data_IF_708727042391
#
_entry.id   IF_708727042391
#
_cell.length_a   1.000
_cell.length_b   1.000
_cell.length_c   1.000
_cell.angle_alpha   90.00
_cell.angle_beta   90.00
_cell.angle_gamma   90.00
#
_symmetry.space_group_name_H-M   'P 1'
#
loop_
_entity.id
_entity.type
_entity.pdbx_description
1 polymer ?
#
# COMPACT_ATOMS: atom_id res chain seq x y z
N UNK A 1 11.39 18.13 -1.91
CA UNK A 1 12.63 19.16 -0.94
C UNK A 1 11.41 18.53 0.58
N UNK A 2 11.60 17.69 1.17
CA UNK A 2 11.07 17.51 2.42
C UNK A 2 11.64 19.15 3.26
N UNK A 3 10.41 19.60 3.89
CA UNK A 3 10.34 20.80 4.72
C UNK A 3 10.56 20.26 5.70
N UNK A 4 11.40 20.18 6.25
CA UNK A 4 12.03 19.80 7.55
C UNK A 4 11.12 21.51 8.57
N UNK A 5 10.26 21.45 9.66
CA UNK A 5 9.47 22.06 10.08
C UNK A 5 10.71 21.96 11.75
N UNK A 6 10.88 23.44 12.09
CA UNK A 6 11.77 23.72 12.80
C UNK A 6 11.46 24.76 13.88
N UNK A 7 11.37 23.28 14.93
CA UNK A 7 11.30 24.20 16.31
C UNK A 7 11.25 24.99 17.03
N UNK A 8 10.75 26.91 16.88
CA UNK A 8 11.72 27.32 18.29
C UNK A 8 10.80 27.38 19.52
N UNK A 9 11.82 26.97 20.36
CA UNK A 9 11.34 26.88 21.84
C UNK A 9 11.77 28.42 22.17
N UNK A 10 10.54 29.19 22.54
CA UNK A 10 10.00 30.16 23.69
C UNK A 10 9.89 30.17 25.14
N UNK A 11 10.78 29.97 25.76
CA UNK A 11 11.12 29.71 27.62
C UNK A 11 10.02 31.30 27.80
N UNK A 12 8.61 31.30 28.27
CA UNK A 12 8.47 32.16 29.27
C UNK A 12 7.81 31.55 30.55
N UNK A 13 8.25 31.84 31.69
CA UNK A 13 8.05 31.27 32.40
C UNK A 13 6.03 32.18 33.19
N UNK A 14 5.51 31.06 33.31
CA UNK A 14 4.07 31.33 34.06
C UNK A 14 3.73 30.29 35.24
N UNK A 15 3.21 31.38 36.24
CA UNK A 15 2.91 30.43 37.67
C UNK A 15 2.06 29.65 37.40
N UNK A 16 2.28 28.47 38.51
CA UNK A 16 1.49 27.40 38.74
C UNK A 16 -0.38 27.89 39.20
N UNK A 17 -1.10 27.83 38.08
CA UNK A 17 -2.35 27.78 38.58
C UNK A 17 -3.02 26.64 38.13
N UNK A 18 -3.65 25.68 38.96
CA UNK A 18 -4.08 24.44 38.55
C UNK A 18 -5.65 24.77 37.45
N UNK A 19 -5.47 24.80 36.57
CA UNK A 19 -6.41 24.64 35.45
C UNK A 19 -6.90 23.54 35.16
N UNK A 20 -8.37 23.61 35.69
CA UNK A 20 -9.47 22.55 35.39
C UNK A 20 -9.07 22.03 33.81
N UNK A 21 -9.36 21.05 33.20
CA UNK A 21 -8.59 20.70 31.82
C UNK A 21 -9.81 20.75 31.29
N UNK A 22 -9.97 22.11 29.95
CA UNK A 22 -11.51 21.84 29.47
C UNK A 22 -11.49 21.11 28.44
N UNK A 23 -12.02 20.12 28.95
CA UNK A 23 -12.53 19.07 28.35
C UNK A 23 -13.42 18.64 27.05
N UNK A 24 -13.07 20.18 26.25
CA UNK A 24 -14.31 20.41 25.27
C UNK A 24 -13.12 21.29 24.24
N UNK A 25 -11.75 21.23 24.17
CA UNK A 25 -10.80 21.62 23.22
C UNK A 25 -10.37 20.40 22.73
N UNK A 26 -10.18 20.21 21.32
CA UNK A 26 -9.23 19.28 20.51
C UNK A 26 -7.58 19.72 21.07
N UNK A 27 -7.20 18.79 20.48
CA UNK A 27 -5.76 18.38 20.46
C UNK A 27 -4.78 19.27 19.49
N UNK A 28 -3.95 19.84 19.34
CA UNK A 28 -3.37 21.16 18.27
C UNK A 28 -2.37 19.97 17.33
N UNK A 29 -1.99 19.07 17.65
CA UNK A 29 -1.47 17.48 17.15
C UNK A 29 -2.52 16.45 18.13
N UNK A 30 -3.37 15.89 16.56
CA UNK A 30 -3.97 14.11 16.77
C UNK A 30 -3.02 13.04 16.48
N UNK A 31 -2.77 12.00 17.29
CA UNK A 31 -2.07 11.09 17.40
C UNK A 31 -3.05 9.91 17.08
N UNK A 32 -2.62 9.54 15.69
CA UNK A 32 -3.73 8.12 14.68
C UNK A 32 -2.60 6.94 14.99
N UNK A 33 -3.59 6.13 15.79
CA UNK A 33 -3.11 4.47 15.98
C UNK A 33 -3.66 3.84 14.47
N UNK A 34 -3.25 3.29 13.94
CA UNK A 34 -3.77 2.50 12.74
C UNK A 34 -2.65 1.55 12.64
N UNK A 35 -3.09 0.43 11.85
CA UNK A 35 -2.57 -1.07 10.40
C UNK A 35 -2.20 -0.80 9.77
N UNK A 36 -1.33 -1.48 9.29
CA UNK A 36 -0.61 -1.77 7.81
C UNK A 36 -1.92 -2.38 6.82
N UNK A 37 -2.38 -1.80 6.41
CA UNK A 37 -3.61 -2.60 5.62
C UNK A 37 -3.65 -1.24 4.58
N UNK A 38 -4.67 -1.90 3.22
CA UNK A 38 -4.95 -1.33 2.27
C UNK A 38 -5.83 -0.70 2.06
N UNK A 39 -6.80 -1.03 3.31
CA UNK A 39 -7.90 -0.03 3.60
C UNK A 39 -7.58 1.18 4.52
N UNK A 40 -6.38 0.74 5.43
CA UNK A 40 -6.51 1.67 6.20
C UNK A 40 -5.29 2.72 6.17
N UNK A 41 -3.94 2.18 6.23
CA UNK A 41 -2.87 2.90 5.97
C UNK A 41 -1.69 1.85 5.15
N UNK A 42 -1.30 2.65 3.97
CA UNK A 42 -0.37 2.09 3.25
C UNK A 42 0.81 3.11 2.97
N UNK A 43 2.01 2.81 2.57
CA UNK A 43 2.69 3.60 1.28
C UNK A 43 3.13 2.60 0.44
N UNK A 44 2.73 3.59 -0.99
CA UNK A 44 3.00 2.85 -2.12
C UNK A 44 3.94 4.55 -3.05
N UNK A 45 5.25 3.75 -2.84
CA UNK A 45 5.63 4.67 -4.10
C UNK A 45 6.43 6.01 -3.17
N UNK A 46 6.24 6.16 -1.99
CA UNK A 46 6.50 7.04 -1.09
C UNK A 46 5.73 8.31 -0.43
N UNK A 47 4.14 7.75 -1.34
CA UNK A 47 2.76 8.40 -1.06
C UNK A 47 2.73 7.69 0.28
N UNK A 48 1.84 8.32 0.95
CA UNK A 48 0.88 7.49 2.10
C UNK A 48 -0.75 7.13 1.99
N UNK A 49 -1.07 6.32 1.53
CA UNK A 49 -2.58 5.92 0.90
C UNK A 49 -3.49 5.14 2.21
N UNK A 50 -4.81 5.45 1.84
CA UNK A 50 -5.56 4.40 2.85
C UNK A 50 -6.89 4.86 3.05
N UNK A 51 -8.26 4.58 2.68
CA UNK A 51 -9.30 4.74 3.46
C UNK A 51 -9.36 5.46 4.30
N UNK A 52 -8.79 5.12 5.21
CA UNK A 52 -9.39 5.53 6.85
C UNK A 52 -8.28 6.30 6.72
N UNK A 53 -6.82 6.78 6.08
CA UNK A 53 -6.07 7.55 6.08
C UNK A 53 -6.36 8.69 5.65
N UNK A 54 -7.03 8.76 4.39
CA UNK A 54 -8.02 9.77 3.41
C UNK A 54 -8.71 10.63 4.24
N UNK A 55 -9.77 9.57 5.31
CA UNK A 55 -10.70 10.20 6.19
C UNK A 55 -10.24 10.47 7.32
N UNK A 56 -9.00 10.16 8.08
CA UNK A 56 -8.33 11.36 9.32
C UNK A 56 -7.62 12.40 8.63
N UNK A 57 -7.17 12.30 7.71
CA UNK A 57 -6.48 13.52 6.97
C UNK A 57 -7.56 14.74 6.35
N UNK A 58 -8.87 14.08 6.13
CA UNK A 58 -9.52 15.05 5.83
C UNK A 58 -10.12 15.25 7.22
N UNK A 59 -10.43 15.41 8.37
CA UNK A 59 -10.94 15.75 10.01
C UNK A 59 -10.14 15.84 10.11
N UNK A 60 -8.81 16.30 10.06
CA UNK A 60 -8.26 16.84 10.57
C UNK A 60 -7.83 18.06 9.73
N UNK A 61 -7.88 18.45 8.64
CA UNK A 61 -8.28 19.31 7.81
C UNK A 61 -9.16 20.55 8.01
N UNK A 62 -10.33 19.32 8.15
CA UNK A 62 -11.43 20.08 9.21
C UNK A 62 -11.97 21.10 9.96
N UNK A 63 -10.64 20.38 11.15
CA UNK A 63 -10.62 20.84 12.38
C UNK A 63 -8.96 21.52 12.66
N UNK A 64 -8.61 21.80 11.43
CA UNK A 64 -7.22 22.38 11.86
C UNK A 64 -5.78 21.86 12.29
N UNK A 65 -6.18 20.73 12.40
CA UNK A 65 -5.32 19.58 13.58
C UNK A 65 -4.17 18.73 12.94
N UNK A 66 -2.79 19.58 13.58
CA UNK A 66 -1.80 18.32 12.92
C UNK A 66 -1.89 16.94 13.04
N UNK A 67 -1.70 16.02 12.20
CA UNK A 67 -1.36 14.52 12.72
C UNK A 67 0.20 14.04 12.97
N UNK A 68 -0.35 13.31 13.84
CA UNK A 68 1.10 12.09 13.78
C UNK A 68 0.66 10.62 14.20
N UNK A 69 1.31 9.89 13.22
CA UNK A 69 0.83 8.71 12.93
C UNK A 69 1.97 7.34 13.86
N UNK A 70 1.01 6.20 14.55
CA UNK A 70 1.68 5.59 15.19
C UNK A 70 1.02 4.34 14.75
N UNK A 71 1.65 3.14 13.58
CA UNK A 71 1.55 1.70 13.39
C UNK A 71 1.62 0.96 14.26
N UNK A 72 1.05 -0.07 14.48
CA UNK A 72 0.79 -0.92 15.29
C UNK A 72 1.05 -2.54 14.37
N UNK A 73 0.94 -3.73 14.84
CA UNK A 73 1.57 -4.76 14.52
C UNK A 73 0.13 -5.86 14.22
N UNK A 74 -0.46 -5.39 15.27
CA UNK A 74 -1.54 -5.96 15.58
C UNK A 74 -2.79 -5.81 15.97
N UNK A 75 -4.24 -6.04 16.40
CA UNK A 75 -5.52 -5.36 16.84
C UNK A 75 -4.84 -5.47 18.58
N UNK A 76 -3.72 -6.28 19.13
CA UNK A 76 -3.94 -6.33 20.39
C UNK A 76 -3.04 -4.95 20.57
N UNK A 77 -2.17 -5.16 19.69
CA UNK A 77 -1.11 -3.95 20.12
C UNK A 77 -1.29 -2.55 19.79
N UNK A 78 -2.44 -2.63 18.78
CA UNK A 78 -3.24 -1.24 18.45
C UNK A 78 -4.18 -0.38 19.51
N UNK A 79 -4.91 -1.83 20.50
CA UNK A 79 -6.12 -1.24 21.27
C UNK A 79 -5.03 -0.70 22.65
N UNK A 80 -3.59 -1.77 23.19
CA UNK A 80 -2.80 -1.49 24.14
C UNK A 80 -2.23 0.22 23.85
N UNK A 81 -2.03 0.58 22.52
CA UNK A 81 -1.51 2.06 22.05
C UNK A 81 -2.77 2.98 22.88
N UNK A 82 -4.15 3.11 22.55
CA UNK A 82 -5.12 4.03 22.87
C UNK A 82 -5.01 3.90 24.36
N UNK A 83 -5.14 2.59 25.00
CA UNK A 83 -4.84 2.29 27.00
C UNK A 83 -4.47 3.01 27.41
N UNK A 84 -2.93 3.00 26.95
CA UNK A 84 -1.74 3.57 27.26
C UNK A 84 -1.94 5.16 26.82
N UNK A 85 -2.83 5.70 26.53
CA UNK A 85 -2.88 7.25 26.12
C UNK A 85 -1.39 7.41 25.26
N UNK A 86 -1.05 6.63 24.16
CA UNK A 86 0.09 7.07 23.40
C UNK A 86 -0.51 7.27 21.94
N UNK A 87 -2.18 7.11 21.81
CA UNK A 87 -2.37 7.43 20.20
C UNK A 87 -3.91 8.35 21.12
N UNK A 88 -4.23 8.85 20.20
CA UNK A 88 -5.70 10.02 20.38
C UNK A 88 -7.01 8.93 20.43
N UNK A 89 -6.89 8.19 19.12
CA UNK A 89 -7.91 7.64 18.00
C UNK A 89 -7.05 6.60 17.37
N UNK A 90 -8.07 5.46 17.03
CA UNK A 90 -7.53 4.53 16.23
C UNK A 90 -8.10 5.01 14.73
N UNK A 91 -7.90 5.37 13.83
CA UNK A 91 -8.06 5.11 12.29
C UNK A 91 -7.94 3.60 11.52
N UNK A 92 -8.89 2.61 12.21
CA UNK A 92 -8.90 1.40 11.97
C UNK A 92 -10.02 0.70 12.07
N UNK A 93 -10.65 0.16 11.47
CA UNK A 93 -11.91 -0.50 11.50
C UNK A 93 -11.64 -1.81 12.80
N UNK A 94 -12.16 -0.81 14.23
CA UNK A 94 -12.43 -1.72 15.20
C UNK A 94 -13.81 -2.72 15.40
N UNK A 95 -14.04 -3.93 15.39
CA UNK A 95 -15.46 -4.34 15.42
C UNK A 95 -15.97 -3.80 16.61
N UNK A 96 -17.26 -3.26 16.38
CA UNK A 96 -18.60 -3.61 17.24
C UNK A 96 -18.95 -4.92 18.02
N UNK A 97 -18.16 -5.21 19.26
CA UNK A 97 -18.66 -6.42 19.91
C UNK A 97 -18.60 -5.81 21.57
N UNK A 98 -19.31 -6.56 22.26
CA UNK A 98 -19.36 -6.58 23.72
C UNK A 98 -17.96 -6.49 24.41
N UNK A 99 -16.97 -7.20 23.98
CA UNK A 99 -15.83 -7.47 24.32
C UNK A 99 -15.01 -5.84 24.15
N UNK A 100 -14.88 -5.58 22.98
CA UNK A 100 -14.47 -4.29 22.89
C UNK A 100 -15.34 -2.75 22.95
N UNK A 101 -16.31 -2.62 22.66
CA UNK A 101 -17.05 -1.90 23.97
C UNK A 101 -16.57 -1.66 25.27
N UNK A 102 -16.23 -2.95 26.29
CA UNK A 102 -15.50 -2.78 27.17
C UNK A 102 -13.79 -2.17 27.22
N UNK A 103 -13.11 -2.07 25.81
CA UNK A 103 -12.14 -1.38 26.01
C UNK A 103 -11.77 -0.12 24.99
N UNK A 104 -12.91 0.32 24.31
CA UNK A 104 -12.77 1.32 23.28
C UNK A 104 -14.39 1.97 23.49
N UNK A 105 -14.12 3.54 22.95
CA UNK A 105 -15.34 4.40 22.79
C UNK A 105 -15.26 4.19 21.03
N UNK A 106 -16.26 3.56 20.54
CA UNK A 106 -16.78 3.72 18.95
C UNK A 106 -17.00 5.01 18.87
N UNK A 107 -15.88 5.42 17.45
CA UNK A 107 -17.07 6.67 16.96
C UNK A 107 -16.65 6.88 15.34
N UNK A 108 -17.65 7.88 14.51
CA UNK A 108 -17.60 7.99 13.63
C UNK A 108 -17.86 7.03 12.46
N UNK A 109 -18.04 6.70 11.59
CA UNK A 109 -18.70 6.24 10.53
C UNK A 109 -18.48 4.66 10.68
N UNK A 110 -19.78 3.76 11.06
CA UNK A 110 -19.77 2.26 10.87
C UNK A 110 -19.99 1.74 9.69
N UNK A 111 -19.54 0.93 9.51
CA UNK A 111 -18.98 0.25 8.43
C UNK A 111 -19.01 -1.49 8.81
N UNK A 112 -19.99 -1.91 7.74
CA UNK A 112 -20.21 -3.17 7.41
C UNK A 112 -19.01 -4.15 6.46
N UNK A 113 -18.59 -5.23 7.53
CA UNK A 113 -17.80 -6.10 6.75
C UNK A 113 -18.38 -7.64 6.65
N UNK A 114 -17.54 -8.48 5.80
CA UNK A 114 -17.43 -9.85 6.13
C UNK A 114 -16.75 -10.66 5.65
N UNK A 115 -16.31 -11.51 5.95
CA UNK A 115 -15.37 -12.12 5.23
C UNK A 115 -15.86 -13.40 3.64
N UNK A 116 -15.11 -13.13 2.58
CA UNK A 116 -15.63 -13.83 1.48
C UNK A 116 -14.09 -14.53 1.29
N UNK A 117 -14.80 -16.24 0.31
CA UNK A 117 -13.53 -16.72 -0.23
C UNK A 117 -13.34 -15.96 -1.32
N UNK A 118 -12.31 -16.02 -1.47
CA UNK A 118 -11.22 -15.22 -3.23
C UNK A 118 -11.06 -16.74 -3.93
N UNK A 119 -11.61 -17.08 -5.07
CA UNK A 119 -11.12 -17.73 -5.77
C UNK A 119 -10.71 -17.48 -6.91
N UNK A 120 -10.64 -17.83 -8.18
CA UNK A 120 -10.61 -17.77 -9.60
C UNK A 120 -11.66 -17.83 -10.17
N UNK A 121 -12.31 -17.15 -11.20
CA UNK A 121 -13.47 -17.35 -11.75
C UNK A 121 -13.17 -18.53 -12.81
N UNK A 122 -14.44 -19.03 -13.12
CA UNK A 122 -14.78 -20.47 -13.64
C UNK A 122 -16.31 -21.07 -13.57
N UNK A 123 -16.07 -22.48 -13.96
CA UNK A 123 -17.34 -23.17 -14.24
C UNK A 123 -17.58 -24.07 -12.81
N UNK A 124 -16.47 -24.27 -12.60
CA UNK A 124 -16.83 -25.47 -10.98
C UNK A 124 -15.67 -24.46 -9.42
N UNK A 125 -16.60 -23.27 -9.63
CA UNK A 125 -16.32 -22.26 -8.93
C UNK A 125 -17.31 -22.91 -7.22
N UNK A 126 -16.80 -22.53 -6.12
CA UNK A 126 -17.41 -22.87 -5.11
C UNK A 126 -18.81 -21.86 -5.15
N UNK A 127 -19.87 -22.47 -4.75
CA UNK A 127 -20.92 -21.25 -4.54
C UNK A 127 -21.71 -21.58 -2.95
N UNK A 128 -20.97 -22.76 -2.02
CA UNK A 128 -21.71 -22.89 -0.90
C UNK A 128 -20.37 -23.29 -0.01
N UNK A 129 -20.46 -22.75 1.08
CA UNK A 129 -19.44 -23.53 2.00
C UNK A 129 -19.35 -24.85 2.42
N UNK A 130 -20.43 -25.58 1.83
CA UNK A 130 -20.22 -26.97 2.22
C UNK A 130 -19.21 -28.00 1.10
N UNK A 131 -19.03 -26.95 -0.12
CA UNK A 131 -18.14 -27.39 -0.92
C UNK A 131 -17.09 -27.23 -0.72
N UNK A 132 -16.37 -26.71 0.68
CA UNK A 132 -14.93 -26.63 1.30
C UNK A 132 -14.04 -27.89 1.44
N UNK A 133 -15.21 -28.80 1.69
CA UNK A 133 -14.66 -29.80 2.16
C UNK A 133 -13.93 -30.87 1.14
N UNK A 134 -12.36 -31.16 1.86
CA UNK A 134 -11.60 -31.56 0.92
C UNK A 134 -10.91 -30.56 0.03
N UNK A 135 -11.03 -29.21 0.24
CA UNK A 135 -10.29 -28.03 0.13
C UNK A 135 -9.00 -27.43 0.70
N UNK A 136 -8.02 -26.76 0.01
CA UNK A 136 -6.90 -26.66 0.50
C UNK A 136 -7.03 -25.09 -0.02
N UNK A 137 -7.11 -24.20 1.64
CA UNK A 137 -7.25 -22.86 1.86
C UNK A 137 -5.89 -22.42 2.65
N UNK A 138 -5.49 -21.14 1.93
CA UNK A 138 -4.36 -20.57 2.69
C UNK A 138 -4.57 -19.21 3.08
N UNK A 139 -4.20 -19.08 4.41
CA UNK A 139 -4.33 -18.01 5.26
C UNK A 139 -3.04 -17.75 6.12
N UNK A 140 -3.23 -16.54 6.55
CA UNK A 140 -2.15 -16.16 7.68
C UNK A 140 -1.63 -16.86 8.69
N UNK A 141 -0.90 -17.22 9.58
CA UNK A 141 -1.40 -17.93 10.58
C UNK A 141 -1.67 -16.83 11.51
N UNK A 142 -2.02 -17.38 12.80
CA UNK A 142 -2.60 -16.69 13.90
C UNK A 142 -3.63 -15.07 13.51
N UNK A 143 -4.23 -15.50 12.33
CA UNK A 143 -4.68 -14.59 11.47
C UNK A 143 -6.44 -14.77 11.87
N UNK A 144 -7.56 -13.53 12.32
CA UNK A 144 -8.76 -13.56 12.03
C UNK A 144 -9.56 -14.41 11.45
N UNK A 145 -8.70 -14.76 10.29
CA UNK A 145 -9.00 -15.73 8.51
C UNK A 145 -8.77 -16.92 9.35
N UNK A 146 -7.89 -17.35 9.74
CA UNK A 146 -7.34 -18.74 10.46
C UNK A 146 -8.21 -19.07 11.26
N UNK A 147 -8.67 -18.40 12.28
CA UNK A 147 -9.77 -18.59 13.26
C UNK A 147 -11.45 -18.51 12.58
N UNK A 148 -11.31 -17.88 11.74
CA UNK A 148 -12.46 -17.71 10.94
C UNK A 148 -13.07 -19.26 10.19
N UNK A 149 -11.74 -19.87 9.58
CA UNK A 149 -11.73 -20.94 9.14
C UNK A 149 -11.75 -22.53 9.74
N UNK A 150 -11.14 -22.14 10.99
CA UNK A 150 -11.51 -23.28 12.38
C UNK A 150 -12.70 -23.64 12.42
N UNK A 151 -13.58 -22.01 13.24
CA UNK A 151 -15.23 -21.87 13.01
C UNK A 151 -15.69 -22.76 11.90
N UNK A 152 -15.22 -22.30 10.67
CA UNK A 152 -16.62 -22.39 9.41
C UNK A 152 -15.86 -23.95 9.57
N UNK A 153 -15.09 -24.71 9.45
CA UNK A 153 -14.73 -26.21 9.13
C UNK A 153 -15.49 -26.59 10.46
N UNK A 154 -15.32 -26.14 12.07
CA UNK A 154 -16.44 -27.37 12.45
C UNK A 154 -17.75 -26.95 12.75
N UNK A 155 -18.11 -25.53 12.62
CA UNK A 155 -19.48 -25.21 11.26
C UNK A 155 -19.88 -26.46 10.53
N UNK A 156 -19.19 -26.52 9.55
CA UNK A 156 -20.01 -27.78 8.62
C UNK A 156 -19.32 -29.10 8.52
N UNK A 157 -18.77 -29.28 9.71
CA UNK A 157 -18.59 -30.87 10.13
C UNK A 157 -17.25 -31.28 9.84
N UNK A 158 -16.27 -30.37 9.69
CA UNK A 158 -14.77 -30.42 9.46
C UNK A 158 -15.12 -31.33 7.87
N UNK A 159 -13.28 -31.06 7.45
CA UNK A 159 -12.71 -31.52 6.18
C UNK A 159 -12.22 -30.71 5.24
N UNK A 160 -12.21 -29.43 6.22
CA UNK A 160 -11.45 -28.25 5.53
C UNK A 160 -9.90 -28.44 5.76
N UNK A 161 -9.20 -28.26 4.31
CA UNK A 161 -7.42 -28.15 5.09
C UNK A 161 -7.24 -27.10 5.20
N UNK A 162 -6.66 -26.52 5.89
CA UNK A 162 -6.32 -25.09 6.45
C UNK A 162 -4.76 -25.00 5.93
N UNK A 163 -4.17 -24.41 5.51
CA UNK A 163 -3.23 -24.44 5.13
C UNK A 163 -2.38 -22.66 5.36
N UNK A 164 -2.19 -22.88 6.90
CA UNK A 164 -1.49 -21.41 7.66
C UNK A 164 0.10 -20.95 7.21
N UNK A 165 0.00 -20.09 6.46
CA UNK A 165 1.74 -19.39 5.86
C UNK A 165 1.84 -18.31 6.67
N UNK A 166 2.99 -18.14 6.91
CA UNK A 166 4.04 -17.26 8.01
C UNK A 166 3.80 -15.56 7.83
N UNK A 167 3.46 -15.11 8.17
CA UNK A 167 2.77 -13.25 7.94
C UNK A 167 4.17 -12.79 7.30
N UNK A 168 5.08 -13.16 8.12
CA UNK A 168 6.45 -12.47 7.57
C UNK A 168 6.91 -13.20 6.01
N UNK A 169 6.15 -13.88 5.58
CA UNK A 169 6.36 -14.02 3.96
C UNK A 169 5.73 -14.08 2.87
N UNK A 170 4.11 -13.85 3.98
CA UNK A 170 3.18 -14.07 2.78
C UNK A 170 2.16 -13.46 3.10
N UNK A 171 1.47 -11.98 3.07
CA UNK A 171 0.52 -11.28 3.56
C UNK A 171 -0.71 -11.65 2.51
N UNK A 172 -2.24 -11.07 3.52
CA UNK A 172 -2.97 -11.21 2.87
C UNK A 172 -3.35 -10.94 0.91
N UNK A 173 -2.74 -9.71 0.63
CA UNK A 173 -2.70 -9.17 -0.69
C UNK A 173 -1.84 -9.98 -1.64
N UNK A 174 -0.62 -11.05 -1.24
CA UNK A 174 0.13 -11.80 -1.57
C UNK A 174 -0.91 -13.24 -2.02
N UNK A 175 -1.73 -13.52 -1.10
CA UNK A 175 -2.19 -14.89 -0.98
C UNK A 175 -3.76 -14.49 -2.33
N UNK A 176 -4.22 -13.35 -1.82
CA UNK A 176 -5.20 -12.94 -3.36
C UNK A 176 -4.48 -13.16 -4.75
N UNK A 177 -3.07 -12.39 -4.54
CA UNK A 177 -2.03 -12.28 -5.85
C UNK A 177 -1.67 -14.01 -6.23
N UNK A 178 -1.71 -14.92 -5.81
CA UNK A 178 -1.41 -16.13 -5.66
C UNK A 178 -2.91 -17.32 -6.10
N UNK A 179 -3.79 -16.71 -5.81
CA UNK A 179 -5.39 -17.32 -6.06
C UNK A 179 -5.33 -16.71 -7.70
N UNK A 180 -5.47 -15.18 -8.09
CA UNK A 180 -5.21 -14.86 -9.26
C UNK A 180 -4.65 -15.71 -10.58
N UNK A 181 -3.49 -16.10 -9.72
CA UNK A 181 -2.36 -16.28 -10.79
C UNK A 181 -2.39 -17.83 -11.08
N UNK A 182 -2.98 -18.65 -9.92
CA UNK A 182 -3.46 -19.92 -9.82
C UNK A 182 -2.15 -21.00 -9.14
N UNK A 183 -1.31 -20.18 -8.45
CA UNK A 183 -0.28 -20.50 -7.61
C UNK A 183 -1.31 -21.23 -6.55
N UNK A 184 -2.06 -20.79 -5.47
CA UNK A 184 -2.69 -21.60 -4.54
C UNK A 184 -4.32 -21.22 -5.35
N UNK A 185 -5.60 -22.68 -4.79
CA UNK A 185 -6.66 -22.55 -5.51
C UNK A 185 -7.66 -21.22 -4.72
N UNK A 186 -7.86 -21.46 -3.12
CA UNK A 186 -8.10 -20.41 -2.28
C UNK A 186 -7.71 -19.64 -1.26
N UNK A 187 -8.13 -18.51 -1.16
CA UNK A 187 -7.74 -17.75 0.36
C UNK A 187 -9.29 -16.96 0.70
N UNK A 188 -9.35 -16.56 2.27
CA UNK A 188 -10.37 -15.69 2.51
C UNK A 188 -10.04 -14.55 3.26
N UNK A 189 -10.75 -13.46 2.84
CA UNK A 189 -10.29 -11.75 3.05
C UNK A 189 -11.92 -10.80 3.35
N UNK A 190 -11.48 -10.29 3.93
CA UNK A 190 -12.51 -9.64 4.52
C UNK A 190 -13.22 -8.73 3.04
N UNK A 191 -14.67 -8.62 2.73
CA UNK A 191 -15.11 -8.17 1.36
C UNK A 191 -14.56 -6.58 1.33
N UNK A 192 -14.15 -5.52 1.99
CA UNK A 192 -13.42 -4.45 1.09
C UNK A 192 -12.35 -4.67 0.59
N UNK A 193 -11.46 -5.60 1.31
CA UNK A 193 -9.88 -6.33 0.44
C UNK A 193 -10.05 -7.02 -0.37
N UNK A 194 -11.23 -7.99 -0.79
CA UNK A 194 -11.86 -8.31 -1.38
C UNK A 194 -12.37 -7.62 -3.17
N UNK A 195 -13.17 -6.47 -2.62
CA UNK A 195 -13.51 -5.46 -3.68
C UNK A 195 -12.01 -5.12 -4.16
N UNK A 196 -11.18 -3.95 -3.27
CA UNK A 196 -10.10 -3.63 -3.68
C UNK A 196 -9.24 -4.74 -5.16
N UNK A 197 -8.79 -5.75 -4.91
CA UNK A 197 -8.83 -6.52 -5.34
C UNK A 197 -9.01 -7.00 -6.52
N UNK A 198 -10.38 -7.29 -6.45
CA UNK A 198 -11.17 -7.55 -7.73
C UNK A 198 -10.66 -6.27 -8.89
N UNK A 199 -10.96 -4.94 -8.45
CA UNK A 199 -10.56 -3.64 -9.12
C UNK A 199 -9.38 -4.09 -10.45
N UNK A 200 -8.34 -4.91 -9.73
CA UNK A 200 -6.88 -5.20 -10.47
C UNK A 200 -7.28 -6.83 -11.00
N UNK A 201 -7.66 -7.66 -10.18
CA UNK A 201 -7.84 -8.96 -10.66
C UNK A 201 -9.00 -9.38 -11.10
N UNK A 202 -9.72 -9.12 -12.38
CA UNK A 202 -10.98 -9.30 -13.00
C UNK A 202 -11.44 -10.90 -13.31
N UNK A 203 -9.84 -11.52 -13.04
CA UNK A 203 -10.27 -13.27 -12.67
C UNK A 203 -10.57 -14.09 -11.82
N UNK A 204 -10.58 -13.16 -10.48
CA UNK A 204 -11.14 -13.37 -9.30
C UNK A 204 -12.65 -13.32 -8.98
N UNK A 205 -13.15 -14.51 -8.79
CA UNK A 205 -14.35 -14.37 -7.87
C UNK A 205 -14.70 -14.53 -6.49
N UNK A 206 -15.41 -13.34 -5.72
CA UNK A 206 -15.46 -12.88 -4.10
C UNK A 206 -17.39 -12.99 -3.88
N UNK A 207 -17.34 -13.92 -4.37
CA UNK A 207 -19.33 -13.95 -4.41
C UNK A 207 -19.49 -15.03 -3.20
N UNK A 208 -19.00 -15.33 -2.83
CA UNK A 208 -19.20 -16.52 -1.36
C UNK A 208 -18.88 -15.97 0.08
N UNK A 209 -20.27 -16.07 0.63
CA UNK A 209 -19.39 -14.94 1.92
C UNK A 209 -19.07 -16.50 2.67
N UNK A 210 -17.75 -16.65 3.86
CA UNK A 210 -17.71 -17.45 4.55
C UNK A 210 -18.28 -16.93 6.21
N UNK A 211 -18.43 -16.05 6.56
CA UNK A 211 -18.61 -15.04 8.18
C UNK A 211 -19.83 -14.04 7.40
N UNK A 212 -20.49 -14.01 9.22
CA UNK A 212 -21.94 -13.31 9.56
C UNK A 212 -20.86 -11.83 8.95
N UNK A 213 -21.63 -10.89 8.36
CA UNK A 213 -21.67 -9.32 8.87
C UNK A 213 -21.01 -8.84 10.31
N UNK A 214 -20.22 -8.35 10.29
CA UNK A 214 -19.11 -7.90 11.37
C UNK A 214 -19.60 -6.08 11.34
N UNK A 215 -20.02 -5.10 12.00
CA UNK A 215 -20.19 -3.98 12.49
C UNK A 215 -18.46 -3.06 12.38
N UNK A 216 -18.19 -2.49 12.26
CA UNK A 216 -17.16 -1.97 12.80
C UNK A 216 -16.73 -0.38 12.92
N UNK A 217 -15.98 0.25 13.41
CA UNK A 217 -15.82 1.96 13.58
C UNK A 217 -14.05 2.37 13.72
N UNK A 218 -14.02 3.36 13.74
CA UNK A 218 -12.77 3.69 14.10
C UNK A 218 -13.45 3.92 15.93
N UNK A 219 -12.30 4.06 16.81
CA UNK A 219 -12.31 4.42 18.53
C UNK A 219 -11.48 5.13 19.00
N UNK A 220 -11.81 5.61 19.85
CA UNK A 220 -10.78 6.35 20.73
C UNK A 220 -10.85 5.79 22.18
N UNK A 221 -9.93 6.18 23.31
CA UNK A 221 -10.41 5.97 24.44
C UNK A 221 -11.61 6.42 25.20
N UNK A 222 -11.75 5.24 26.21
CA UNK A 222 -13.42 4.91 26.67
C UNK A 222 -13.92 6.33 27.32
N UNK A 223 -12.90 7.32 27.63
CA UNK A 223 -12.72 8.66 28.45
C UNK A 223 -12.55 9.47 28.05
N UNK A 224 -12.73 9.77 26.26
CA UNK A 224 -12.16 10.69 25.37
C UNK A 224 -13.75 10.87 24.69
N UNK A 225 -14.70 11.59 25.03
CA UNK A 225 -15.70 11.44 24.51
C UNK A 225 -16.49 12.69 24.06
N UNK A 226 -15.36 13.92 24.55
CA UNK A 226 -15.31 14.95 23.38
C UNK A 226 -14.62 14.67 21.75
N UNK A 227 -13.68 13.77 22.25
CA UNK A 227 -13.18 13.72 20.52
C UNK A 227 -13.90 12.67 20.01
N UNK A 228 -14.63 11.76 20.71
CA UNK A 228 -15.62 10.92 19.61
C UNK A 228 -16.70 11.91 19.48
N UNK A 229 -17.60 12.77 20.05
CA UNK A 229 -18.42 13.64 19.55
C UNK A 229 -18.08 14.36 18.55
N UNK A 230 -16.83 14.68 18.40
CA UNK A 230 -16.54 15.41 17.38
C UNK A 230 -16.55 15.07 15.75
N UNK A 231 -15.46 13.48 15.94
CA UNK A 231 -15.51 12.33 15.03
C UNK A 231 -16.94 12.42 14.45
N UNK A 232 -17.85 11.98 15.23
CA UNK A 232 -19.52 11.52 15.01
C UNK A 232 -20.19 12.96 14.18
N UNK A 233 -19.81 13.78 14.86
CA UNK A 233 -20.50 14.92 14.10
C UNK A 233 -20.26 15.71 12.44
N UNK A 234 -18.31 15.33 12.22
CA UNK A 234 -17.74 15.52 11.37
C UNK A 234 -18.13 14.23 10.36
N UNK A 235 -18.40 13.17 10.71
CA UNK A 235 -18.49 12.08 9.91
C UNK A 235 -20.03 11.99 9.72
N UNK A 236 -21.04 12.54 10.25
CA UNK A 236 -22.76 12.34 9.87
C UNK A 236 -22.75 13.90 9.39
N UNK A 237 -22.03 14.64 8.87
CA UNK A 237 -21.57 16.25 7.89
C UNK A 237 -22.09 16.11 6.58
N UNK A 238 -22.94 16.71 5.62
CA UNK A 238 -23.67 16.38 3.98
C UNK A 238 -22.13 16.61 3.40
N UNK A 239 -20.97 17.34 4.08
CA UNK A 239 -19.96 17.53 3.21
C UNK A 239 -19.29 16.21 3.39
N UNK A 240 -19.14 15.68 4.31
CA UNK A 240 -18.55 14.11 4.61
C UNK A 240 -19.10 13.45 3.97
N UNK A 241 -20.31 12.87 4.15
CA UNK A 241 -21.09 11.89 3.52
C UNK A 241 -20.56 11.80 2.07
N UNK A 242 -20.46 12.94 1.28
CA UNK A 242 -20.36 12.98 -0.25
C UNK A 242 -18.82 12.85 -0.39
N UNK A 243 -18.01 13.38 0.27
CA UNK A 243 -16.63 13.05 0.08
C UNK A 243 -16.05 11.53 0.68
N UNK A 244 -16.74 10.94 1.44
CA UNK A 244 -16.52 9.54 1.84
C UNK A 244 -17.56 8.80 0.43
N UNK A 245 -18.25 8.96 0.32
CA UNK A 245 -18.32 8.42 -1.09
C UNK A 245 -17.45 8.42 -1.90
N UNK A 246 -17.28 9.85 -2.50
CA UNK A 246 -16.39 9.82 -3.68
C UNK A 246 -14.70 8.98 -3.65
N UNK A 247 -14.47 9.02 -2.29
CA UNK A 247 -13.08 8.01 -1.91
C UNK A 247 -13.82 7.02 -1.85
N UNK A 248 -14.87 6.11 -1.23
CA UNK A 248 -14.94 5.11 -1.54
C UNK A 248 -15.45 4.23 -2.88
N UNK A 249 -15.85 5.19 -4.03
CA UNK A 249 -15.88 4.35 -5.48
C UNK A 249 -14.69 4.89 -5.65
N UNK A 250 -13.61 5.75 -5.03
CA UNK A 250 -11.79 5.69 -5.79
C UNK A 250 -11.29 4.07 -5.07
N UNK A 251 -11.56 4.08 -3.97
CA UNK A 251 -10.93 2.46 -3.31
C UNK A 251 -11.80 1.37 -3.85
N UNK A 252 -12.76 1.27 -3.87
CA UNK A 252 -13.77 -0.20 -4.09
C UNK A 252 -14.73 -0.19 -5.52
N UNK A 253 -14.55 0.62 -5.92
CA UNK A 253 -15.70 0.56 -7.13
C UNK A 253 -14.94 0.89 -8.60
N UNK A 254 -14.13 2.00 -8.64
CA UNK A 254 -13.35 2.38 -9.92
C UNK A 254 -13.06 0.41 -10.53
N UNK A 255 -13.23 0.51 -11.31
CA UNK A 255 -12.19 -0.80 -12.33
C UNK A 255 -11.45 -0.06 -12.63
N UNK A 256 -9.96 -0.05 -11.98
CA UNK A 256 -8.67 0.35 -12.47
C UNK A 256 -8.17 -1.31 -13.66
N UNK A 257 -7.77 -0.35 -15.05
CA UNK A 257 -7.38 -1.26 -15.79
C UNK A 257 -6.29 -1.95 -15.30
N UNK A 258 -6.59 -3.44 -15.33
CA UNK A 258 -5.31 -4.25 -14.81
C UNK A 258 -5.19 -4.99 -16.25
N UNK A 259 -3.82 -4.92 -15.67
CA UNK A 259 -3.10 -5.88 -16.83
C UNK A 259 -3.60 -7.53 -16.67
N UNK A 260 -4.24 -7.71 -17.32
CA UNK A 260 -4.64 -8.73 -17.73
C UNK A 260 -3.57 -9.89 -17.98
N UNK A 261 -3.32 -11.09 -17.06
CA UNK A 261 -1.96 -11.75 -17.93
C UNK A 261 -2.01 -12.63 -19.41
N UNK A 262 -3.07 -12.14 -20.29
CA UNK A 262 -3.09 -13.22 -21.46
C UNK A 262 -2.94 -11.83 -22.63
N UNK A 263 -3.01 -10.74 -22.41
CA UNK A 263 -2.35 -9.74 -23.49
C UNK A 263 -0.58 -9.45 -23.71
N UNK A 264 0.24 -10.20 -23.92
CA UNK A 264 1.13 -9.86 -24.43
C UNK A 264 1.56 -8.64 -25.34
N UNK A 265 0.54 -7.68 -25.71
CA UNK A 265 0.76 -6.99 -26.94
C UNK A 265 -0.49 -5.54 -26.45
N UNK A 266 0.15 -4.91 -26.46
CA UNK A 266 -0.99 -3.27 -26.10
C UNK A 266 -1.53 -3.16 -27.72
N UNK A 267 -2.49 -3.72 -27.97
CA UNK A 267 -3.62 -3.48 -29.42
C UNK A 267 -4.38 -1.87 -29.21
N UNK A 268 -3.76 -1.04 -29.33
CA UNK A 268 -4.76 0.40 -29.57
C UNK A 268 -5.37 -0.01 -30.45
N UNK A 269 -6.15 0.71 -30.81
CA UNK A 269 -7.37 0.44 -31.83
C UNK A 269 -6.66 0.30 -33.46
N UNK A 270 -5.08 0.41 -33.45
CA UNK A 270 -4.62 0.21 -34.60
C UNK A 270 -3.10 -1.07 -34.32
N UNK A 271 -3.94 -2.11 -34.95
CA UNK A 271 -2.74 -2.97 -34.93
C UNK A 271 -1.26 -2.66 -34.80
N UNK A 272 -0.34 -2.49 -33.86
CA UNK A 272 0.81 -1.92 -33.87
C UNK A 272 1.29 -3.36 -34.62
N UNK A 273 2.08 -3.13 -35.94
CA UNK A 273 2.81 -4.49 -36.86
C UNK A 273 4.39 -3.89 -36.09
N UNK A 274 5.18 -4.74 -35.53
CA UNK A 274 6.58 -4.95 -34.74
C UNK A 274 7.11 -4.40 -36.34
N UNK A 275 7.93 -3.36 -36.82
CA UNK A 275 8.90 -3.27 -37.74
C UNK A 275 10.12 -4.11 -37.21
N UNK A 276 10.94 -4.91 -37.99
CA UNK A 276 11.76 -5.76 -37.61
C UNK A 276 13.00 -4.86 -36.48
N UNK A 277 12.86 -4.97 -35.79
CA UNK A 277 14.08 -4.55 -34.51
C UNK A 277 13.06 -3.41 -33.21
N UNK A 278 12.07 -3.53 -33.75
CA UNK A 278 11.15 -2.32 -32.91
C UNK A 278 10.79 -3.38 -31.42
N UNK A 279 10.99 -2.73 -30.09
CA UNK A 279 10.55 -3.44 -28.47
C UNK A 279 9.25 -2.83 -28.49
N UNK A 280 8.84 -1.47 -28.83
CA UNK A 280 7.64 -0.71 -28.57
C UNK A 280 6.77 0.06 -29.14
N UNK A 281 5.83 0.48 -29.74
CA UNK A 281 5.11 1.65 -30.19
C UNK A 281 6.35 3.22 -30.11
N UNK A 282 7.15 3.30 -28.58
CA UNK A 282 7.35 4.45 -28.00
C UNK A 282 9.04 4.09 -28.04
N UNK A 283 9.52 3.76 -28.95
CA UNK A 283 11.15 3.35 -29.44
C UNK A 283 11.53 4.67 -29.60
N UNK A 284 11.17 5.48 -30.83
CA UNK A 284 11.71 6.80 -31.02
C UNK A 284 11.69 7.95 -29.67
N UNK A 285 10.38 7.55 -28.65
CA UNK A 285 10.46 8.35 -27.52
C UNK A 285 11.06 8.14 -26.77
N UNK A 286 11.68 7.07 -26.59
CA UNK A 286 12.65 6.05 -25.57
C UNK A 286 13.90 6.82 -26.05
N UNK A 287 14.58 6.81 -27.37
CA UNK A 287 15.86 7.35 -27.94
C UNK A 287 16.20 8.83 -27.58
N UNK A 288 14.60 9.59 -27.84
CA UNK A 288 15.04 10.98 -27.64
C UNK A 288 15.07 11.57 -26.00
N UNK A 289 14.35 10.99 -25.10
CA UNK A 289 14.60 11.25 -23.82
C UNK A 289 15.77 10.20 -22.97
N UNK A 290 16.29 9.23 -23.47
CA UNK A 290 17.35 8.75 -22.71
C UNK A 290 18.46 9.44 -22.56
N UNK A 291 19.24 10.26 -23.26
CA UNK A 291 20.23 10.86 -22.98
C UNK A 291 20.25 12.51 -21.54
N UNK A 292 19.13 11.89 -20.76
CA UNK A 292 19.35 12.53 -19.81
C UNK A 292 19.73 11.64 -18.29
N UNK A 293 20.02 10.19 -18.57
CA UNK A 293 20.63 9.44 -17.48
C UNK A 293 21.33 8.29 -18.55
N UNK A 294 22.50 8.14 -17.60
CA UNK A 294 23.47 7.21 -18.22
C UNK A 294 23.42 5.80 -18.83
N UNK A 295 22.01 5.32 -18.72
CA UNK A 295 21.84 4.13 -19.60
C UNK A 295 21.21 4.08 -20.45
N UNK A 296 21.58 3.23 -21.50
CA UNK A 296 20.92 3.03 -23.33
C UNK A 296 19.05 3.14 -23.04
N UNK A 297 18.63 3.54 -23.88
CA UNK A 297 17.16 4.06 -23.99
C UNK A 297 15.87 2.57 -23.92
N UNK A 298 17.11 1.18 -23.71
CA UNK A 298 16.19 0.11 -23.64
C UNK A 298 15.73 0.13 -22.04
N UNK A 299 16.54 0.75 -21.43
CA UNK A 299 15.79 0.93 -19.93
C UNK A 299 14.64 1.46 -20.10
N UNK A 300 14.22 2.61 -20.21
CA UNK A 300 13.19 3.52 -20.34
C UNK A 300 12.03 2.11 -21.08
N UNK A 301 12.81 1.39 -21.92
CA UNK A 301 11.46 0.41 -22.57
C UNK A 301 11.10 -0.69 -22.04
N UNK A 302 12.20 -1.14 -21.20
CA UNK A 302 12.09 -2.15 -20.02
C UNK A 302 11.37 -1.88 -18.56
N UNK A 303 11.43 -0.51 -18.09
CA UNK A 303 10.61 -0.22 -16.82
C UNK A 303 9.27 -0.23 -17.91
N UNK A 304 9.04 0.71 -18.88
CA UNK A 304 7.48 0.87 -19.50
C UNK A 304 6.64 -0.55 -19.21
N UNK A 305 7.60 -1.76 -19.97
CA UNK A 305 6.77 -2.79 -20.18
C UNK A 305 6.73 -3.36 -18.61
N UNK A 306 7.27 -3.58 -18.08
CA UNK A 306 7.30 -3.71 -17.04
C UNK A 306 6.26 -2.95 -16.02
N UNK A 307 5.65 -1.60 -16.16
CA UNK A 307 4.61 -0.75 -15.35
C UNK A 307 3.82 -1.04 -16.46
N UNK A 308 3.28 -1.11 -17.35
CA UNK A 308 2.13 -0.70 -18.18
C UNK A 308 1.86 -1.71 -19.04
N UNK A 309 3.15 -2.77 -19.51
CA UNK A 309 3.11 -3.63 -20.79
C UNK A 309 2.45 -2.31 -22.09
N UNK A 310 3.43 -1.42 -22.24
CA UNK A 310 3.37 -0.23 -23.02
C UNK A 310 1.99 0.27 -23.17
N UNK A 311 0.58 0.63 -22.32
CA UNK A 311 -0.46 0.82 -22.27
C UNK A 311 -0.16 1.94 -21.40
N UNK A 312 -0.72 3.00 -21.82
CA UNK A 312 -0.53 4.43 -21.48
C UNK A 312 -1.71 4.52 -20.48
N UNK A 313 -3.06 4.06 -21.03
CA UNK A 313 -4.37 4.40 -20.57
C UNK A 313 -3.87 3.84 -18.89
N UNK A 314 -3.26 2.99 -18.66
CA UNK A 314 -3.23 2.21 -16.90
C UNK A 314 -2.93 3.01 -15.89
N UNK A 315 -3.68 2.80 -14.95
CA UNK A 315 -3.81 3.26 -13.65
C UNK A 315 -3.65 1.82 -12.40
N UNK A 316 -2.81 2.64 -11.99
CA UNK A 316 -2.67 1.64 -10.62
C UNK A 316 -3.27 1.59 -9.66
N UNK A 317 -3.66 0.72 -8.63
CA UNK A 317 -4.38 0.91 -7.33
C UNK A 317 -4.08 1.81 -6.84
N UNK A 318 -3.06 2.04 -6.13
CA UNK A 318 -2.18 3.36 -5.84
C UNK A 318 -2.70 5.27 -6.50
N UNK A 319 -3.22 4.38 -7.98
CA UNK A 319 -3.34 5.51 -8.17
C UNK A 319 -2.21 6.42 -9.38
N UNK A 320 -1.33 5.42 -9.42
CA UNK A 320 -0.27 5.86 -10.42
C UNK A 320 -0.62 5.56 -12.43
N UNK A 321 -0.06 6.20 -12.95
CA UNK A 321 -0.77 6.48 -14.05
C UNK A 321 0.23 6.64 -15.38
N UNK A 322 -0.29 6.12 -16.27
CA UNK A 322 0.16 5.85 -17.70
C UNK A 322 1.54 5.26 -17.92
N UNK A 323 2.01 5.07 -19.37
CA UNK A 323 3.25 4.60 -19.50
C UNK A 323 4.20 3.87 -18.90
N UNK A 324 4.47 5.07 -17.43
CA UNK A 324 5.88 5.12 -16.87
C UNK A 324 5.20 4.79 -15.39
N UNK A 325 3.90 5.01 -14.90
CA UNK A 325 3.24 4.64 -13.61
C UNK A 325 3.83 5.49 -12.82
N UNK A 326 3.77 6.59 -13.17
CA UNK A 326 4.06 8.26 -12.63
C UNK A 326 3.30 8.68 -11.53
N UNK A 327 3.58 8.43 -9.74
CA UNK A 327 2.31 8.86 -9.03
C UNK A 327 2.11 10.38 -9.14
N UNK A 328 0.92 10.59 -8.72
CA UNK A 328 0.79 12.58 -9.42
C UNK A 328 1.18 13.02 -8.60
N UNK A 329 1.80 12.74 -7.33
CA UNK A 329 2.55 13.51 -6.12
C UNK A 329 3.43 13.88 -6.64
N UNK A 330 4.44 12.76 -7.00
CA UNK A 330 5.80 12.88 -7.61
C UNK A 330 5.87 13.62 -9.43
N UNK A 331 4.86 13.47 -10.31
CA UNK A 331 4.42 14.69 -11.31
C UNK A 331 4.83 16.02 -10.62
N UNK A 332 3.76 16.26 -9.82
CA UNK A 332 3.57 17.88 -9.13
C UNK A 332 4.97 18.07 -8.63
N UNK A 333 5.79 17.40 -7.84
CA UNK A 333 7.08 17.68 -7.40
C UNK A 333 8.06 18.71 -8.53
N UNK A 334 7.88 17.61 -9.94
CA UNK A 334 8.89 17.94 -11.30
C UNK A 334 8.02 19.26 -11.85
N UNK A 335 6.86 19.34 -11.10
CA UNK A 335 6.13 20.53 -11.91
C UNK A 335 5.28 19.77 -13.55
N UNK A 336 4.95 18.96 -13.36
CA UNK A 336 4.33 18.22 -14.58
C UNK A 336 2.57 18.44 -14.26
N UNK A 337 1.80 18.52 -15.00
CA UNK A 337 0.18 18.38 -15.20
C UNK A 337 0.03 16.86 -15.14
N UNK A 338 -0.64 16.66 -13.67
CA UNK A 338 -1.00 15.34 -13.34
C UNK A 338 -2.46 14.89 -14.10
N UNK A 339 -3.04 15.68 -14.74
CA UNK A 339 -4.12 15.04 -15.84
C UNK A 339 -3.77 14.47 -17.11
N UNK A 340 -2.39 15.06 -17.32
CA UNK A 340 -1.85 14.62 -19.23
C UNK A 340 -0.80 13.18 -18.80
N UNK A 341 -0.87 12.59 -17.43
CA UNK A 341 -0.10 11.86 -17.59
C UNK A 341 -0.37 10.22 -18.11
N UNK A 342 -1.19 10.28 -19.03
CA UNK A 342 -2.11 9.73 -19.64
C UNK A 342 -1.41 9.82 -21.38
N UNK A 343 -0.58 10.91 -21.56
CA UNK A 343 0.23 11.47 -22.20
C UNK A 343 1.43 10.90 -22.94
N UNK A 344 1.98 9.69 -23.59
CA UNK A 344 3.05 9.09 -23.25
C UNK A 344 4.23 9.62 -23.10
N UNK A 345 4.07 11.46 -23.75
CA UNK A 345 5.45 12.08 -23.98
C UNK A 345 5.73 12.34 -22.35
N UNK A 346 4.78 13.03 -21.57
CA UNK A 346 4.35 13.51 -20.56
C UNK A 346 4.71 12.31 -19.66
N UNK A 347 4.69 11.13 -19.88
CA UNK A 347 4.73 10.58 -18.79
C UNK A 347 6.10 9.87 -18.78
N UNK A 348 6.83 9.93 -19.71
CA UNK A 348 8.33 9.28 -20.01
C UNK A 348 8.93 10.84 -19.81
N UNK A 349 8.85 11.86 -19.62
CA UNK A 349 9.26 13.22 -19.15
C UNK A 349 9.83 12.83 -17.74
N UNK A 350 8.43 12.66 -17.01
CA UNK A 350 7.95 12.94 -15.77
C UNK A 350 9.20 11.74 -15.06
N UNK A 351 9.16 10.18 -15.68
CA UNK A 351 9.89 9.22 -15.44
C UNK A 351 11.42 9.71 -15.78
N UNK A 352 11.73 10.15 -16.83
CA UNK A 352 13.34 10.40 -16.89
C UNK A 352 13.82 11.40 -15.95
N UNK A 353 13.02 12.24 -15.20
CA UNK A 353 13.50 13.64 -14.26
C UNK A 353 12.91 12.70 -13.18
N UNK A 354 12.58 12.18 -12.42
CA UNK A 354 12.58 11.30 -11.44
C UNK A 354 14.29 9.67 -11.32
N UNK A 355 14.32 9.65 -12.60
CA UNK A 355 14.86 8.72 -12.63
C UNK A 355 16.26 9.16 -12.87
N UNK A 356 16.73 10.29 -12.97
CA UNK A 356 17.61 11.11 -13.51
C UNK A 356 17.98 11.52 -12.11
N UNK A 357 17.21 12.37 -11.25
CA UNK A 357 17.54 12.77 -9.46
C UNK A 357 17.91 11.68 -9.15
N UNK A 358 17.48 10.61 -9.09
CA UNK A 358 17.67 8.88 -8.36
C UNK A 358 19.27 8.53 -8.73
N UNK A 359 19.23 8.48 -10.07
CA UNK A 359 20.61 8.42 -10.49
C UNK A 359 21.78 9.15 -9.69
N UNK A 360 21.16 10.56 -10.01
CA UNK A 360 22.58 11.81 -9.57
C UNK A 360 22.39 11.75 -7.87
N UNK A 361 21.57 10.96 -6.73
CA UNK A 361 21.63 10.72 -5.76
C UNK A 361 22.50 9.91 -5.02
N UNK A 362 22.12 8.64 -5.86
CA UNK A 362 22.87 7.30 -5.49
C UNK A 362 24.77 7.31 -6.24
N UNK A 363 24.74 8.48 -6.96
CA UNK A 363 26.13 8.67 -8.04
C UNK A 363 27.27 8.45 -6.85
N UNK A 364 27.73 8.92 -5.65
CA UNK A 364 28.43 9.30 -4.68
C UNK A 364 28.07 7.72 -3.68
N UNK A 365 27.59 7.37 -3.66
CA UNK A 365 26.85 6.14 -2.96
C UNK A 365 27.26 4.55 -3.38
N UNK A 366 26.91 4.65 -4.59
CA UNK A 366 26.77 3.47 -5.40
C UNK A 366 27.82 3.75 -6.56
N UNK A 367 29.28 3.57 -6.25
CA UNK A 367 29.85 3.78 -7.67
C UNK A 367 29.80 2.82 -8.95
N UNK A 368 30.04 1.25 -8.79
CA UNK A 368 29.50 0.35 -9.50
C UNK A 368 28.34 0.99 -10.53
N UNK A 369 28.35 1.33 -12.05
CA UNK A 369 26.98 1.56 -12.55
C UNK A 369 25.89 0.26 -12.49
N UNK A 370 25.97 -0.79 -12.86
CA UNK A 370 24.82 -1.84 -12.99
C UNK A 370 24.36 -2.16 -11.56
N UNK A 371 24.91 -1.82 -10.07
CA UNK A 371 24.85 -1.56 -8.61
C UNK A 371 23.62 -0.42 -8.60
N UNK A 372 24.39 0.41 -9.03
CA UNK A 372 23.92 2.12 -8.99
C UNK A 372 22.28 2.07 -9.99
N UNK A 373 22.36 1.43 -10.92
CA UNK A 373 20.83 1.25 -11.65
C UNK A 373 19.92 0.20 -10.80
N UNK A 374 20.43 -0.48 -9.89
CA UNK A 374 19.28 -1.71 -9.54
C UNK A 374 18.86 -0.64 -8.36
N UNK A 375 19.88 0.05 -7.42
CA UNK A 375 19.06 0.97 -6.48
C UNK A 375 18.52 1.84 -7.02
N UNK A 376 18.63 2.78 -7.71
CA UNK A 376 17.68 3.59 -8.60
C UNK A 376 16.08 2.91 -8.96
N UNK A 377 16.69 1.28 -9.31
CA UNK A 377 15.44 0.92 -10.02
C UNK A 377 14.23 0.54 -8.62
N UNK A 378 14.48 -0.04 -7.70
CA UNK A 378 14.40 0.01 -6.52
C UNK A 378 13.82 0.88 -5.71
N UNK A 379 14.10 2.41 -5.90
CA UNK A 379 13.83 3.51 -5.41
C UNK A 379 12.53 4.39 -6.06
N UNK A 380 12.91 3.95 -7.30
CA UNK A 380 11.68 4.72 -8.36
C UNK A 380 10.15 3.65 -8.24
N UNK A 381 10.90 2.35 -7.66
CA UNK A 381 9.21 1.45 -7.20
C UNK A 381 9.15 1.87 -6.05
N UNK A 382 9.89 1.42 -4.96
CA UNK A 382 9.20 1.47 -3.90
C UNK A 382 9.46 2.65 -2.76
N UNK A 383 9.96 3.84 -3.38
CA UNK A 383 10.46 5.24 -2.67
C UNK A 383 11.70 5.18 -1.89
N UNK A 384 12.82 6.13 -2.60
CA UNK A 384 14.13 6.40 -1.99
C UNK A 384 14.10 6.40 -0.62
N UNK A 385 13.27 6.43 0.04
CA UNK A 385 13.42 6.68 1.86
C UNK A 385 13.56 6.03 2.36
N UNK A 386 13.33 4.53 1.77
CA UNK A 386 13.05 2.95 2.24
C UNK A 386 14.09 2.33 2.10
N UNK A 387 14.86 3.00 0.86
CA UNK A 387 16.07 2.37 0.08
C UNK A 387 17.13 2.69 1.52
N UNK A 388 17.09 3.77 1.37
CA UNK A 388 18.10 4.66 2.25
C UNK A 388 18.48 3.83 3.53
N UNK A 389 17.04 3.79 4.11
CA UNK A 389 16.38 2.79 5.47
C UNK A 389 17.11 0.86 5.19
N UNK A 390 17.21 1.28 4.08
CA UNK A 390 17.86 -0.53 4.02
C UNK A 390 19.00 -0.26 3.78
N UNK A 391 19.85 0.66 3.30
CA UNK A 391 20.74 0.79 2.95
C UNK A 391 21.62 0.98 4.27
N UNK A 392 21.34 1.48 5.16
CA UNK A 392 21.56 1.41 6.39
C UNK A 392 21.48 0.65 7.26
N UNK A 393 20.54 -0.24 7.44
CA UNK A 393 20.57 -1.50 7.89
C UNK A 393 21.39 -2.31 7.34
N UNK A 394 21.66 -2.71 5.98
CA UNK A 394 22.70 -3.18 5.70
C UNK A 394 24.36 -2.70 6.17
N UNK A 395 24.16 -1.64 6.34
CA UNK A 395 25.87 -1.54 7.19
C UNK A 395 25.32 -1.42 8.38
N UNK A 396 24.44 -1.50 8.97
CA UNK A 396 24.80 -1.71 10.40
C UNK A 396 24.38 -3.26 10.80
N UNK A 397 24.41 -3.97 10.06
CA UNK A 397 24.23 -5.88 10.15
C UNK A 397 25.57 -6.32 9.25
N UNK A 398 26.56 -5.71 9.12
CA UNK A 398 27.29 -6.38 8.37
C UNK A 398 27.24 -6.69 6.93
N UNK A 399 26.27 -5.89 6.36
CA UNK A 399 26.02 -6.47 5.05
C UNK A 399 26.75 -5.18 3.85
N UNK A 400 26.94 -5.21 2.82
CA UNK A 400 27.77 -4.11 1.87
C UNK A 400 26.63 -3.14 1.34
N UNK A 401 26.63 -1.97 2.07
CA UNK A 401 25.57 -1.14 1.42
C UNK A 401 25.31 -0.34 0.32
N UNK A 402 26.50 -0.98 -0.50
CA UNK A 402 27.01 -0.46 -2.58
C UNK A 402 26.63 -1.55 -2.57
N UNK A 403 25.87 -2.88 -2.55
CA UNK A 403 25.53 -4.17 -3.42
C UNK A 403 24.31 -4.33 -3.19
N UNK A 404 23.19 -4.32 -4.18
CA UNK A 404 22.07 -4.70 -4.23
C UNK A 404 21.50 -6.24 -3.51
N UNK A 405 22.11 -7.27 -4.59
CA UNK A 405 21.47 -8.59 -4.50
C UNK A 405 22.85 -9.16 -2.91
N UNK A 406 21.73 -10.12 -1.83
CA UNK A 406 22.03 -10.89 -0.90
C UNK A 406 22.82 -9.38 0.01
N UNK A 407 22.70 -8.15 -0.61
CA UNK A 407 23.08 -7.01 0.73
C UNK A 407 21.90 -6.34 1.57
N UNK A 408 21.59 -5.20 0.53
CA UNK A 408 20.37 -4.18 0.28
C UNK A 408 18.94 -4.67 0.47
N UNK A 409 18.91 -5.36 -0.70
CA UNK A 409 17.93 -6.28 -0.67
C UNK A 409 17.48 -7.04 0.27
N UNK A 410 18.38 -7.98 0.74
CA UNK A 410 17.96 -8.60 2.05
C UNK A 410 17.68 -7.77 3.52
N UNK A 411 18.91 -6.61 3.41
CA UNK A 411 18.42 -5.69 4.33
C UNK A 411 16.63 -4.51 4.35
N UNK A 412 16.03 -4.60 2.99
CA UNK A 412 15.06 -3.91 2.71
C UNK A 412 13.72 -5.24 2.95
N UNK A 413 13.86 -6.63 2.93
CA UNK A 413 13.30 -7.75 3.19
C UNK A 413 13.27 -7.36 4.84
N UNK A 414 14.22 -7.20 5.50
CA UNK A 414 13.85 -7.24 7.33
C UNK A 414 13.06 -6.14 7.59
N UNK A 415 12.59 -5.28 6.68
CA UNK A 415 11.59 -4.12 6.97
C UNK A 415 10.19 -4.44 7.42
N UNK A 416 9.68 -5.74 6.93
CA UNK A 416 8.59 -6.69 7.37
C UNK A 416 8.39 -6.50 9.14
N UNK A 417 9.68 -6.78 9.57
CA UNK A 417 9.80 -7.46 10.88
C UNK A 417 10.19 -5.87 12.04
N UNK A 418 9.56 -6.35 13.22
CA UNK A 418 9.55 -5.12 13.77
C UNK A 418 10.73 -4.80 14.57
N UNK A 419 11.80 -6.06 14.64
CA UNK A 419 13.41 -5.55 15.42
C UNK A 419 13.79 -4.26 14.16
N UNK A 420 13.64 -5.08 12.78
CA UNK A 420 14.42 -3.76 11.45
C UNK A 420 13.55 -2.68 11.58
N UNK A 421 12.52 -2.66 11.33
CA UNK A 421 11.75 -1.11 11.07
C UNK A 421 11.77 -0.30 12.27
N UNK A 422 12.17 -0.75 13.75
CA UNK A 422 11.78 0.43 14.60
C UNK A 422 13.66 0.66 14.88
N UNK A 423 14.39 -0.06 13.93
CA UNK A 423 15.59 -0.19 14.61
C UNK A 423 16.11 1.91 14.34
N UNK A 424 16.37 2.13 15.11
CA UNK A 424 17.64 3.61 15.14
C UNK A 424 17.78 4.36 14.03
N UNK A 425 18.29 3.38 12.89
CA UNK A 425 19.07 3.71 12.08
C UNK A 425 17.91 4.07 10.45
N UNK A 426 16.58 3.12 10.62
CA UNK A 426 15.39 3.34 10.00
C UNK A 426 14.62 4.83 10.58
N UNK A 427 14.36 5.06 9.73
CA UNK A 427 13.22 6.56 9.67
C UNK A 427 12.18 6.42 9.50
N UNK A 428 11.65 5.73 8.23
CA UNK A 428 10.68 5.58 7.40
C UNK A 428 9.76 4.00 8.24
N UNK A 429 10.03 3.39 8.68
CA UNK A 429 9.14 2.59 9.96
C UNK A 429 9.07 1.04 8.69
N UNK A 430 8.22 0.08 8.82
CA UNK A 430 7.43 -1.10 7.88
C UNK A 430 7.71 -0.68 6.35
N UNK A 431 8.13 -1.71 5.43
CA UNK A 431 8.09 -1.96 4.50
C UNK A 431 8.06 -3.03 3.98
N UNK A 432 7.25 -3.03 2.58
CA UNK A 432 6.77 -4.17 1.96
C UNK A 432 7.62 -4.26 0.78
N UNK A 433 8.83 -5.27 1.01
CA UNK A 433 9.44 -5.57 -0.04
C UNK A 433 9.34 -6.27 -1.07
N UNK A 434 8.57 -7.28 -1.09
CA UNK A 434 8.71 -8.12 -2.46
C UNK A 434 8.34 -7.48 -3.66
N UNK A 435 7.49 -6.45 -3.68
CA UNK A 435 7.11 -6.20 -4.64
C UNK A 435 8.65 -5.53 -5.27
N UNK A 436 8.63 -4.64 -4.47
CA UNK A 436 10.45 -4.24 -4.86
C UNK A 436 11.30 -4.67 -5.61
N UNK A 437 11.45 -5.72 -4.67
CA UNK A 437 12.64 -6.77 -5.16
C UNK A 437 12.21 -7.48 -6.20
N UNK A 438 11.20 -7.95 -6.87
CA UNK A 438 10.25 -8.52 -7.72
C UNK A 438 10.58 -7.47 -9.33
N UNK A 439 10.07 -6.42 -8.63
CA UNK A 439 10.35 -5.24 -9.84
C UNK A 439 11.83 -5.25 -10.38
N UNK A 440 12.66 -4.77 -9.53
CA UNK A 440 14.43 -4.83 -9.90
C UNK A 440 14.54 -6.15 -10.73
N UNK A 441 14.44 -7.30 -10.42
CA UNK A 441 14.51 -9.04 -10.73
C UNK A 441 14.11 -8.14 -12.52
N UNK A 442 12.32 -7.87 -12.35
CA UNK A 442 11.88 -8.22 -13.65
C UNK A 442 12.13 -6.99 -14.81
N UNK A 443 12.75 -5.86 -14.24
CA UNK A 443 13.30 -4.67 -15.13
C UNK A 443 14.91 -4.92 -16.08
N UNK A 444 15.43 -5.54 -14.57
CA UNK A 444 16.96 -5.81 -15.22
C UNK A 444 17.20 -7.10 -16.03
N UNK A 445 15.80 -7.95 -15.96
CA UNK A 445 16.35 -9.52 -17.07
C UNK A 445 15.24 -9.02 -18.12
N UNK A 446 14.50 -8.28 -18.37
CA UNK A 446 13.90 -7.08 -19.70
C UNK A 446 14.97 -6.66 -19.97
N UNK A 447 15.74 -5.69 -19.55
CA UNK A 447 16.31 -5.12 -20.03
C UNK A 447 17.83 -5.56 -20.81
N UNK A 448 18.27 -6.42 -20.04
CA UNK A 448 19.11 -7.70 -20.63
C UNK A 448 18.36 -8.21 -21.97
N UNK A 449 17.53 -8.49 -22.19
CA UNK A 449 16.73 -9.14 -23.30
C UNK A 449 16.60 -8.22 -24.45
N UNK A 450 16.48 -6.98 -24.15
CA UNK A 450 16.28 -5.88 -25.02
C UNK A 450 17.32 -5.63 -25.65
N UNK A 451 18.77 -5.76 -24.85
CA UNK A 451 20.12 -5.39 -25.73
C UNK A 451 20.48 -6.41 -26.49
N UNK A 452 20.20 -7.62 -26.32
CA UNK A 452 20.42 -9.14 -27.53
C UNK A 452 19.56 -8.41 -28.86
#
# INVERSE_FOLDING_TARGET
>A
MAICALAMICQGCASSTANESDSSKLPDTLRVGTLYSPTSFFIYRGDTLGYDYDRICDFARDKKIALKFTLAHSMQSLLQLVKDDKVDVLAYEIPITAEFNEEVLHCGETNTTYQVLVQRKGRHRITNVTQLKGKDLYVEKGSKYESRLENLNSEIGGGINIKSVDKDTVDVQDLVNQVSTGKIPYTIVDSDIAKINKTYYSNIDIGLEVSFPQRSSWAVNLNNNALSDSIDAWSTSERTILYSEDISKHYFEQSRYSLTQDNDTYSGSGKYVRKNGDISPYDDLFKAYSGHISYPWQLLAAIAYVESKFDPRVVSWAGARGLMQIMPSTARGYGFDTSKLHDPEVSVKAAVRELSSLEKYFSSRVPDPKERMRFMLAAYNGGIAHIVDAINLAQKYGKNPHVWYGNVEEALKWKTNERYYNDPVCKYGYFRSNETVNYVQKVESRFEAYRK
#
